data_IF_222490862991
#
_entry.id   IF_222490862991
#
_cell.length_a   1.000
_cell.length_b   1.000
_cell.length_c   1.000
_cell.angle_alpha   90.00
_cell.angle_beta   90.00
_cell.angle_gamma   90.00
#
_symmetry.space_group_name_H-M   'P 1'
#
loop_
_entity.id
_entity.type
_entity.pdbx_description
1 polymer ?
#
# COMPACT_ATOMS: atom_id res chain seq x y z
N UNK A 1 -5.45 46.77 49.99
CA UNK A 1 -4.17 45.34 50.49
C UNK A 1 -3.53 45.08 48.89
N UNK A 2 -2.06 45.68 48.77
CA UNK A 2 -1.99 45.53 47.55
C UNK A 2 -0.83 44.43 47.88
N UNK A 3 -1.32 43.23 46.45
CA UNK A 3 -0.39 42.40 45.89
C UNK A 3 0.81 42.40 45.34
N UNK A 4 1.87 42.77 46.15
CA UNK A 4 3.39 42.79 45.17
C UNK A 4 4.15 41.99 44.05
N UNK A 5 3.43 41.78 43.36
CA UNK A 5 3.58 40.80 42.05
C UNK A 5 5.64 40.98 42.12
N UNK A 6 6.33 39.93 42.52
CA UNK A 6 7.73 40.48 42.75
C UNK A 6 8.09 39.67 41.08
N UNK A 7 8.80 41.00 40.79
CA UNK A 7 9.62 41.19 39.45
C UNK A 7 10.55 39.56 39.19
N UNK A 8 9.97 39.10 38.34
CA UNK A 8 11.30 37.87 38.28
C UNK A 8 12.67 38.06 38.69
N UNK A 9 13.75 37.52 39.31
CA UNK A 9 14.87 37.87 39.51
C UNK A 9 15.67 37.62 38.13
N UNK A 10 16.45 39.22 37.61
CA UNK A 10 16.96 38.65 36.33
C UNK A 10 17.98 37.15 36.32
N UNK A 11 18.49 36.86 37.33
CA UNK A 11 19.69 35.83 37.90
C UNK A 11 18.71 34.66 37.35
N UNK A 12 17.17 34.27 37.41
CA UNK A 12 16.63 33.25 37.36
C UNK A 12 16.13 33.32 36.23
N UNK A 13 16.16 33.95 35.67
CA UNK A 13 15.43 33.90 33.70
C UNK A 13 16.68 33.87 33.10
N UNK A 14 17.96 34.29 33.76
CA UNK A 14 18.85 33.92 32.66
C UNK A 14 19.31 32.37 33.05
N UNK A 15 19.22 32.19 34.26
CA UNK A 15 19.48 30.42 34.37
C UNK A 15 18.37 29.51 33.52
N UNK A 16 17.26 29.99 33.72
CA UNK A 16 15.96 29.26 32.83
C UNK A 16 16.62 28.97 31.06
N UNK A 17 16.69 30.51 30.73
CA UNK A 17 17.66 30.42 29.44
C UNK A 17 18.38 29.56 28.93
N UNK A 18 19.74 29.33 30.25
CA UNK A 18 20.73 28.19 29.77
C UNK A 18 19.98 27.19 29.70
N UNK A 19 19.31 26.74 30.54
CA UNK A 19 18.90 25.69 31.07
C UNK A 19 17.85 24.93 29.53
N UNK A 20 17.23 26.21 29.15
CA UNK A 20 16.50 25.90 27.91
C UNK A 20 17.28 25.32 26.85
N UNK A 21 18.66 26.48 26.68
CA UNK A 21 19.63 26.68 25.26
C UNK A 21 20.26 24.98 25.38
N UNK A 22 20.75 24.56 26.68
CA UNK A 22 21.17 23.24 26.77
C UNK A 22 20.53 21.77 26.66
N UNK A 23 18.80 22.54 26.30
CA UNK A 23 17.81 21.09 26.14
C UNK A 23 17.64 20.92 24.84
N UNK A 24 18.08 22.28 23.92
CA UNK A 24 18.06 22.56 22.42
C UNK A 24 18.99 21.42 22.36
N UNK A 25 20.31 21.85 22.38
CA UNK A 25 21.99 21.30 22.60
C UNK A 25 22.00 19.57 22.76
N UNK A 26 21.06 19.04 23.89
CA UNK A 26 20.73 17.71 23.98
C UNK A 26 19.64 17.19 23.12
N UNK A 27 18.81 17.73 22.52
CA UNK A 27 17.75 16.93 21.80
C UNK A 27 17.98 15.97 20.87
N UNK A 28 19.32 15.96 20.39
CA UNK A 28 19.95 14.80 19.42
C UNK A 28 19.84 13.35 20.55
N UNK A 29 19.21 13.48 21.74
CA UNK A 29 19.62 11.81 22.61
C UNK A 29 18.08 11.78 23.32
N UNK A 30 17.13 11.04 22.80
CA UNK A 30 16.26 10.66 23.35
C UNK A 30 16.38 9.92 25.22
N UNK A 31 15.33 10.60 25.65
CA UNK A 31 13.84 10.92 26.06
C UNK A 31 14.57 12.50 26.41
N UNK A 32 14.19 14.01 25.58
CA UNK A 32 14.52 15.16 26.32
C UNK A 32 13.89 15.41 27.64
N UNK A 33 14.46 15.35 28.88
CA UNK A 33 13.90 16.03 29.72
C UNK A 33 12.72 17.44 30.16
N UNK A 34 11.73 17.89 30.34
CA UNK A 34 10.75 18.86 30.14
C UNK A 34 11.92 19.71 30.97
N UNK A 35 11.72 21.15 30.58
CA UNK A 35 12.38 22.06 31.49
C UNK A 35 11.79 22.18 32.44
N UNK A 36 12.58 22.35 33.64
CA UNK A 36 11.83 22.80 35.23
C UNK A 36 12.21 24.81 35.23
N UNK A 37 10.96 25.39 35.24
CA UNK A 37 11.30 26.15 35.07
C UNK A 37 11.43 26.98 36.85
N UNK A 38 12.34 27.93 36.88
CA UNK A 38 12.21 28.79 38.14
C UNK A 38 11.86 29.96 38.42
N UNK A 39 11.80 31.03 36.90
CA UNK A 39 11.02 31.59 36.88
C UNK A 39 9.78 32.01 36.62
N UNK A 40 9.29 32.84 36.82
CA UNK A 40 7.51 33.27 36.54
C UNK A 40 7.35 34.52 35.30
N UNK A 41 8.61 34.48 34.65
CA UNK A 41 8.46 35.45 33.56
C UNK A 41 7.30 34.68 32.44
N UNK A 42 6.37 35.30 32.08
CA UNK A 42 5.92 34.55 31.37
C UNK A 42 5.92 34.62 29.86
N UNK A 43 7.05 35.32 29.49
CA UNK A 43 8.07 35.21 27.96
C UNK A 43 8.88 34.30 28.16
N UNK A 44 9.41 33.68 28.96
CA UNK A 44 10.71 32.68 29.42
C UNK A 44 9.04 31.09 29.56
N UNK A 45 7.80 31.06 30.01
CA UNK A 45 6.91 30.52 29.65
C UNK A 45 6.50 29.58 28.55
N UNK A 46 6.22 30.84 28.21
CA UNK A 46 6.10 30.61 26.32
C UNK A 46 7.14 30.19 25.83
N UNK A 47 8.80 30.71 25.66
CA UNK A 47 9.49 29.81 25.07
C UNK A 47 9.66 28.40 25.73
N UNK A 48 9.68 28.26 26.53
CA UNK A 48 9.58 27.06 27.26
C UNK A 48 8.53 25.97 26.38
N UNK A 49 7.38 26.06 26.41
CA UNK A 49 6.21 25.39 25.61
C UNK A 49 6.42 25.62 24.35
N UNK A 50 6.66 26.44 23.37
CA UNK A 50 7.51 26.45 22.40
C UNK A 50 8.55 25.59 22.11
N UNK A 51 9.52 25.16 22.99
CA UNK A 51 10.34 24.31 22.82
C UNK A 51 9.87 22.89 23.30
N UNK A 52 9.12 22.47 24.25
CA UNK A 52 8.43 21.40 24.46
C UNK A 52 7.63 20.89 23.16
N UNK A 53 7.03 21.78 22.61
CA UNK A 53 6.29 21.70 21.39
C UNK A 53 7.34 20.71 20.34
N UNK A 54 7.74 21.77 19.63
CA UNK A 54 9.30 21.22 19.16
C UNK A 54 9.72 20.14 19.07
N UNK A 55 10.41 19.92 20.20
CA UNK A 55 10.82 18.44 20.85
C UNK A 55 9.46 17.48 20.46
N UNK A 56 8.77 17.53 20.96
CA UNK A 56 7.48 16.70 20.93
C UNK A 56 7.41 16.29 19.35
N UNK A 57 7.04 17.42 18.81
CA UNK A 57 6.69 16.90 17.19
C UNK A 57 8.26 16.18 16.44
N UNK A 58 9.52 16.30 17.31
CA UNK A 58 10.35 16.02 16.22
C UNK A 58 10.71 14.05 17.07
N UNK A 59 9.90 13.93 18.52
CA UNK A 59 10.17 12.67 18.71
C UNK A 59 9.26 11.94 18.00
N UNK A 60 8.01 12.59 17.59
CA UNK A 60 6.88 11.76 16.68
C UNK A 60 7.18 11.14 15.66
N UNK A 61 8.01 12.55 14.80
CA UNK A 61 8.97 12.22 13.42
C UNK A 61 9.64 11.57 13.39
N UNK A 62 10.69 10.99 14.68
CA UNK A 62 11.49 9.97 14.82
C UNK A 62 11.05 8.91 15.05
N UNK A 63 10.09 8.51 15.82
CA UNK A 63 9.06 7.04 16.03
C UNK A 63 8.64 6.72 14.55
N UNK A 64 8.00 7.93 13.84
CA UNK A 64 7.42 7.37 12.72
C UNK A 64 8.69 6.56 11.36
N UNK A 65 9.95 7.84 11.40
CA UNK A 65 10.89 7.30 10.80
C UNK A 65 11.28 5.15 11.23
N UNK A 66 11.60 5.33 12.68
CA UNK A 66 11.70 3.95 13.09
C UNK A 66 11.02 2.87 12.43
N UNK A 67 9.65 3.39 12.41
CA UNK A 67 8.66 2.57 12.85
C UNK A 67 8.52 2.34 11.04
N UNK A 68 8.74 2.85 10.53
CA UNK A 68 8.75 3.08 8.71
C UNK A 68 9.99 2.12 8.42
N UNK A 69 11.42 2.40 8.81
CA UNK A 69 12.22 1.22 8.98
C UNK A 69 11.80 0.02 9.00
N UNK A 70 11.54 -0.49 10.09
CA UNK A 70 10.79 -1.41 10.96
C UNK A 70 10.12 -2.52 9.97
N UNK A 71 8.86 -1.62 9.35
CA UNK A 71 8.43 -1.96 8.75
C UNK A 71 8.84 -2.44 7.19
N UNK A 72 9.80 -1.66 6.64
CA UNK A 72 10.84 -1.67 5.60
C UNK A 72 11.52 -2.92 5.25
N UNK A 73 12.21 -2.98 6.84
CA UNK A 73 13.02 -4.78 7.00
C UNK A 73 12.00 -6.05 7.23
N UNK A 74 11.23 -5.68 7.92
CA UNK A 74 9.96 -6.99 8.02
C UNK A 74 9.38 -6.90 6.37
N UNK A 75 9.14 -5.96 5.15
CA UNK A 75 8.77 -6.32 4.11
C UNK A 75 9.90 -6.79 3.23
N UNK A 76 10.98 -6.71 3.43
CA UNK A 76 12.39 -6.73 2.50
C UNK A 76 12.47 -8.48 2.86
N UNK A 77 12.16 -9.14 4.45
CA UNK A 77 12.13 -10.14 4.47
C UNK A 77 11.19 -11.23 4.35
N UNK A 78 10.15 -11.08 3.84
CA UNK A 78 8.98 -11.33 3.46
C UNK A 78 8.90 -11.21 1.87
N UNK A 79 9.49 -10.42 1.31
CA UNK A 79 10.26 -10.56 -0.31
C UNK A 79 11.11 -11.11 -0.49
N UNK A 80 11.77 -11.62 0.50
CA UNK A 80 12.85 -12.35 0.07
C UNK A 80 12.76 -13.64 0.35
N UNK A 81 11.69 -14.11 1.32
CA UNK A 81 10.76 -15.38 1.52
C UNK A 81 9.92 -15.90 0.24
N UNK A 82 9.17 -14.69 -0.53
CA UNK A 82 8.52 -14.84 -1.35
C UNK A 82 9.32 -15.14 -2.57
N UNK A 83 9.93 -14.75 -2.86
CA UNK A 83 11.32 -14.94 -4.40
C UNK A 83 11.72 -15.88 -3.64
N UNK A 84 12.28 -16.64 -2.74
CA UNK A 84 13.07 -18.14 -2.60
C UNK A 84 12.17 -19.16 -2.62
N UNK A 85 10.43 -19.14 -2.49
CA UNK A 85 9.32 -20.24 -2.90
C UNK A 85 9.64 -20.79 -4.11
N UNK A 86 9.12 -19.44 -5.25
CA UNK A 86 8.85 -19.96 -6.40
C UNK A 86 10.18 -20.17 -7.20
N UNK A 87 11.22 -19.73 -7.12
CA UNK A 87 12.80 -20.10 -6.98
C UNK A 87 13.09 -21.19 -6.66
N UNK A 88 12.82 -21.82 -5.42
CA UNK A 88 12.99 -23.30 -5.16
C UNK A 88 12.20 -24.48 -5.96
N UNK A 89 11.40 -23.76 -5.84
CA UNK A 89 9.94 -24.42 -6.65
C UNK A 89 10.39 -24.56 -8.43
N UNK A 90 11.22 -23.45 -9.27
CA UNK A 90 11.48 -24.16 -10.49
C UNK A 90 12.83 -24.74 -10.45
N UNK A 91 13.41 -24.95 -9.19
CA UNK A 91 15.21 -25.63 -9.13
C UNK A 91 14.73 -27.12 -9.38
N UNK A 92 13.87 -27.41 -8.13
CA UNK A 92 13.11 -28.66 -8.08
C UNK A 92 12.31 -29.20 -9.19
N UNK A 93 11.60 -28.26 -10.21
CA UNK A 93 10.75 -29.27 -11.55
C UNK A 93 12.25 -29.02 -12.41
N UNK A 94 13.10 -28.09 -12.82
CA UNK A 94 14.38 -28.72 -13.50
C UNK A 94 15.15 -29.94 -12.68
N UNK A 95 15.29 -30.28 -11.66
CA UNK A 95 15.79 -31.13 -11.10
C UNK A 95 15.02 -33.00 -11.88
N UNK A 96 13.85 -32.57 -11.51
CA UNK A 96 13.00 -33.73 -11.63
C UNK A 96 12.77 -33.61 -13.17
N UNK A 97 12.64 -32.91 -14.20
CA UNK A 97 13.02 -33.13 -15.59
C UNK A 97 14.50 -33.27 -16.13
N UNK A 98 15.56 -33.22 -15.16
CA UNK A 98 16.75 -33.73 -15.61
C UNK A 98 16.84 -35.17 -15.56
N UNK A 99 16.18 -35.62 -14.31
CA UNK A 99 15.90 -37.22 -14.17
C UNK A 99 14.97 -37.90 -14.76
N UNK A 100 13.81 -37.30 -15.65
CA UNK A 100 12.86 -37.89 -16.08
C UNK A 100 13.49 -38.77 -17.62
N UNK A 101 12.62 -40.15 -17.56
CA UNK A 101 13.18 -40.74 -18.64
C UNK A 101 12.24 -40.75 -19.50
N UNK A 102 10.82 -40.49 -19.30
CA UNK A 102 10.27 -40.53 -20.09
C UNK A 102 10.04 -38.88 -20.97
N UNK A 103 9.86 -38.19 -21.61
CA UNK A 103 10.02 -37.55 -22.60
C UNK A 103 8.30 -36.35 -22.36
N UNK A 104 7.75 -36.76 -21.94
CA UNK A 104 6.67 -36.18 -22.07
C UNK A 104 6.38 -35.68 -20.79
N UNK A 105 6.89 -37.00 -19.57
CA UNK A 105 6.99 -36.45 -18.41
C UNK A 105 7.84 -35.44 -17.84
N UNK A 106 9.05 -35.52 -18.58
CA UNK A 106 10.65 -33.82 -18.79
C UNK A 106 9.70 -32.87 -19.05
N UNK A 107 8.62 -32.84 -20.42
CA UNK A 107 7.84 -31.81 -21.02
C UNK A 107 6.99 -31.01 -19.75
N UNK A 108 6.03 -31.52 -19.05
CA UNK A 108 5.35 -31.21 -17.76
C UNK A 108 6.39 -30.70 -17.02
N UNK A 109 7.33 -30.78 -16.10
CA UNK A 109 8.19 -30.65 -15.33
C UNK A 109 8.72 -29.28 -15.80
N UNK A 110 9.55 -29.00 -17.36
CA UNK A 110 9.38 -27.84 -17.64
C UNK A 110 8.89 -26.94 -17.86
N UNK A 111 7.35 -27.12 -18.03
CA UNK A 111 6.30 -26.33 -17.66
C UNK A 111 6.01 -25.91 -16.03
N UNK A 112 6.46 -26.68 -15.63
CA UNK A 112 6.24 -26.30 -14.41
C UNK A 112 7.28 -25.16 -13.50
N UNK A 113 8.29 -25.53 -14.06
CA UNK A 113 9.32 -24.58 -13.98
C UNK A 113 9.08 -23.25 -14.50
N UNK A 114 8.72 -23.09 -15.52
CA UNK A 114 8.16 -22.06 -16.62
C UNK A 114 6.99 -21.26 -15.72
N UNK A 115 6.45 -22.11 -15.57
CA UNK A 115 5.49 -21.15 -14.34
C UNK A 115 5.37 -20.56 -13.26
N UNK A 116 6.55 -21.33 -12.67
CA UNK A 116 7.29 -20.71 -11.52
C UNK A 116 8.07 -19.59 -11.37
N UNK A 117 8.90 -19.14 -12.54
CA UNK A 117 9.62 -18.07 -13.25
C UNK A 117 9.24 -17.12 -13.42
N UNK A 118 7.78 -17.43 -14.27
CA UNK A 118 6.67 -16.25 -14.62
C UNK A 118 6.26 -15.65 -13.50
N UNK A 119 5.72 -16.17 -12.04
CA UNK A 119 5.05 -15.93 -11.62
C UNK A 119 6.11 -15.06 -10.39
N UNK A 120 7.68 -15.31 -10.60
CA UNK A 120 8.59 -14.86 -9.71
C UNK A 120 9.02 -12.86 -10.42
N UNK A 121 8.51 -13.63 -12.17
CA UNK A 121 9.14 -12.01 -12.55
C UNK A 121 8.02 -11.12 -12.27
N UNK A 122 6.53 -11.41 -12.35
CA UNK A 122 5.58 -10.69 -12.24
C UNK A 122 5.64 -10.01 -10.71
N UNK A 123 6.33 -11.28 -9.50
CA UNK A 123 6.22 -10.27 -8.27
C UNK A 123 7.50 -9.18 -8.15
N UNK A 124 8.54 -9.38 -9.41
CA UNK A 124 9.65 -8.64 -8.86
C UNK A 124 9.00 -7.36 -10.08
N UNK A 125 8.45 -7.32 -11.16
CA UNK A 125 7.96 -6.56 -11.71
C UNK A 125 7.11 -5.34 -10.86
N UNK A 126 6.11 -6.08 -10.33
CA UNK A 126 5.24 -5.35 -9.54
C UNK A 126 6.27 -4.53 -7.95
N UNK A 127 7.23 -4.90 -7.52
CA UNK A 127 7.81 -4.90 -6.32
C UNK A 127 8.88 -3.11 -7.39
N UNK A 128 8.86 -3.10 -8.34
CA UNK A 128 9.59 -2.36 -9.03
C UNK A 128 8.81 -0.93 -9.49
N UNK A 129 7.58 -1.24 -9.70
CA UNK A 129 6.52 -0.53 -10.05
C UNK A 129 6.17 0.13 -9.12
N UNK A 130 5.43 -0.17 -7.76
CA UNK A 130 5.70 -0.14 -6.50
C UNK A 130 6.76 0.96 -5.92
N UNK A 131 7.71 0.56 -6.33
CA UNK A 131 8.70 1.53 -5.97
C UNK A 131 9.23 2.90 -6.33
N UNK A 132 8.59 3.17 -7.96
CA UNK A 132 8.43 4.22 -8.98
C UNK A 132 7.93 4.62 -8.44
N UNK A 133 6.24 4.39 -8.69
CA UNK A 133 4.97 4.81 -8.22
C UNK A 133 5.07 5.27 -6.42
N UNK A 134 5.88 4.90 -5.31
CA UNK A 134 6.37 5.76 -4.16
C UNK A 134 7.14 6.86 -4.46
N UNK A 135 7.87 6.80 -5.34
CA UNK A 135 8.98 7.89 -5.13
C UNK A 135 8.42 9.06 -5.33
N UNK A 136 8.24 10.19 -4.34
CA UNK A 136 7.70 11.33 -4.46
C UNK A 136 8.56 12.16 -5.70
N UNK A 137 9.55 12.03 -6.50
CA UNK A 137 9.98 12.84 -7.51
C UNK A 137 9.83 11.88 -8.39
N UNK A 138 8.76 11.15 -8.82
CA UNK A 138 8.43 10.30 -10.25
C UNK A 138 7.10 10.87 -10.42
N UNK A 139 7.06 11.81 -11.09
CA UNK A 139 5.83 12.43 -12.07
C UNK A 139 5.34 11.36 -13.17
N UNK A 140 4.50 11.19 -13.28
CA UNK A 140 3.68 10.19 -14.50
C UNK A 140 3.32 11.21 -15.49
N UNK A 141 3.41 11.20 -17.00
CA UNK A 141 2.92 11.82 -17.87
C UNK A 141 1.45 11.73 -18.40
N UNK A 142 0.53 12.51 -17.85
CA UNK A 142 -1.09 12.31 -17.35
C UNK A 142 -1.66 12.80 -19.00
N UNK A 143 -2.25 11.86 -19.84
CA UNK A 143 -3.08 12.18 -20.94
C UNK A 143 -4.23 11.91 -20.85
N UNK A 144 -5.15 12.46 -21.57
CA UNK A 144 -6.53 12.25 -21.48
C UNK A 144 -7.20 10.45 -21.96
N UNK A 145 -7.53 9.98 -21.36
CA UNK A 145 -7.68 8.63 -21.23
C UNK A 145 -9.13 7.76 -21.26
N UNK A 146 -9.96 7.24 -21.80
CA UNK A 146 -10.97 6.40 -21.68
C UNK A 146 -11.21 5.67 -20.68
N UNK A 147 -11.72 6.30 -19.52
CA UNK A 147 -12.08 5.04 -18.32
C UNK A 147 -12.79 3.65 -18.56
N UNK A 148 -13.69 3.99 -19.51
CA UNK A 148 -14.47 2.83 -19.60
C UNK A 148 -14.03 1.92 -21.14
N UNK A 149 -13.48 2.78 -22.09
CA UNK A 149 -12.63 1.79 -22.65
C UNK A 149 -11.82 1.12 -22.05
N UNK A 150 -10.78 1.65 -21.40
CA UNK A 150 -9.58 0.69 -20.23
C UNK A 150 -10.23 -0.39 -19.70
N UNK A 151 -11.33 0.28 -18.83
CA UNK A 151 -12.06 -1.23 -18.29
C UNK A 151 -12.56 -2.24 -18.77
N UNK A 152 -12.86 -2.07 -20.42
CA UNK A 152 -13.28 -2.54 -21.21
C UNK A 152 -12.20 -3.76 -22.00
N UNK A 153 -10.93 -3.31 -22.14
CA UNK A 153 -9.96 -3.72 -22.70
C UNK A 153 -9.53 -4.95 -21.65
N UNK A 154 -9.09 -4.23 -20.04
CA UNK A 154 -8.96 -5.34 -18.90
C UNK A 154 -9.67 -6.43 -18.77
N UNK A 155 -10.97 -5.72 -19.17
CA UNK A 155 -11.85 -7.39 -18.45
C UNK A 155 -12.01 -8.47 -19.93
N UNK A 156 -11.69 -7.92 -21.52
CA UNK A 156 -11.60 -8.68 -22.35
C UNK A 156 -10.50 -9.27 -22.52
N UNK A 157 -9.32 -8.75 -22.07
CA UNK A 157 -7.78 -9.67 -21.84
C UNK A 157 -8.06 -10.71 -20.99
N UNK A 158 -9.01 -10.83 -19.99
CA UNK A 158 -9.05 -11.77 -18.67
C UNK A 158 -10.47 -12.46 -18.82
N UNK A 159 -11.34 -12.64 -20.28
CA UNK A 159 -12.43 -13.24 -20.58
C UNK A 159 -12.45 -14.47 -20.09
N UNK A 160 -11.24 -15.77 -20.85
CA UNK A 160 -10.78 -16.69 -20.82
C UNK A 160 -10.36 -17.13 -19.29
N UNK A 161 -9.93 -16.36 -18.60
CA UNK A 161 -9.48 -16.80 -16.88
C UNK A 161 -10.96 -16.96 -16.05
N UNK A 162 -12.03 -16.07 -16.49
CA UNK A 162 -13.32 -15.71 -16.18
C UNK A 162 -13.99 -16.74 -16.28
N UNK A 163 -13.78 -16.88 -18.04
CA UNK A 163 -14.38 -18.62 -18.90
C UNK A 163 -14.03 -19.55 -17.70
N UNK A 164 -13.15 -19.88 -17.30
CA UNK A 164 -12.63 -21.21 -16.74
C UNK A 164 -13.50 -21.66 -15.50
N UNK A 165 -13.38 -20.37 -14.55
CA UNK A 165 -14.09 -20.46 -13.33
C UNK A 165 -15.32 -20.44 -14.03
N UNK A 166 -16.38 -20.54 -15.07
CA UNK A 166 -17.53 -20.16 -14.91
C UNK A 166 -18.33 -19.00 -14.77
N UNK A 167 -17.53 -18.36 -14.72
CA UNK A 167 -17.83 -16.88 -13.64
C UNK A 167 -18.27 -15.42 -15.32
N UNK A 168 -19.22 -15.27 -15.34
CA UNK A 168 -20.18 -14.29 -15.76
C UNK A 168 -20.11 -12.41 -15.51
N UNK A 169 -18.80 -11.72 -15.72
CA UNK A 169 -18.60 -10.78 -14.46
C UNK A 169 -20.08 -9.50 -15.06
N UNK A 170 -20.82 -9.28 -13.78
CA UNK A 170 -22.00 -7.87 -13.99
C UNK A 170 -21.01 -6.84 -14.52
N UNK A 171 -21.23 -6.40 -15.44
CA UNK A 171 -20.27 -4.99 -16.55
C UNK A 171 -21.07 -3.88 -16.53
N UNK A 172 -21.23 -2.80 -16.05
CA UNK A 172 -22.09 -1.67 -16.27
C UNK A 172 -20.98 -0.19 -16.32
N UNK A 173 -20.11 -0.29 -17.77
CA UNK A 173 -19.80 0.90 -18.44
C UNK A 173 -20.56 2.05 -19.12
N UNK A 174 -20.20 3.33 -18.70
CA UNK A 174 -21.04 4.44 -19.59
C UNK A 174 -20.35 4.54 -20.93
N UNK A 175 -20.84 5.14 -22.03
CA UNK A 175 -20.66 5.26 -23.40
C UNK A 175 -18.66 5.40 -23.42
N UNK A 176 -18.54 6.89 -22.60
CA UNK A 176 -16.82 7.26 -22.95
C UNK A 176 -17.28 8.18 -21.42
N UNK A 177 -16.14 7.89 -20.82
CA UNK A 177 -15.45 8.56 -19.67
C UNK A 177 -14.47 9.25 -19.66
N UNK A 178 -13.74 10.48 -19.73
CA UNK A 178 -12.42 10.89 -19.85
C UNK A 178 -12.16 11.26 -19.05
N UNK A 179 -11.24 10.60 -18.43
CA UNK A 179 -10.01 10.75 -17.07
C UNK A 179 -8.59 11.17 -17.64
N UNK A 180 -7.87 11.93 -16.49
CA UNK A 180 -6.54 11.92 -16.80
C UNK A 180 -5.76 11.03 -16.13
N UNK A 181 -5.22 10.40 -16.52
CA UNK A 181 -4.34 8.93 -16.45
C UNK A 181 -2.90 8.71 -17.26
N UNK A 182 -2.00 8.34 -16.68
CA UNK A 182 -0.71 7.62 -17.86
C UNK A 182 -1.61 5.77 -18.17
N UNK A 183 -1.40 5.80 -19.11
CA UNK A 183 -2.39 4.68 -19.79
C UNK A 183 -1.59 3.48 -19.31
N UNK A 184 -0.59 3.06 -19.13
CA UNK A 184 0.20 1.96 -18.80
C UNK A 184 -0.04 2.22 -17.15
N UNK A 185 -0.05 3.31 -16.71
CA UNK A 185 -0.06 2.83 -15.34
C UNK A 185 -1.86 2.32 -14.88
N UNK A 186 -2.63 3.45 -15.48
CA UNK A 186 -4.02 3.20 -15.48
C UNK A 186 -4.65 1.51 -16.30
N UNK A 187 -4.20 0.95 -17.09
CA UNK A 187 -4.02 -0.58 -17.32
C UNK A 187 -3.64 -1.33 -16.09
N UNK A 188 -2.44 -0.60 -15.46
CA UNK A 188 -1.76 -1.67 -14.65
C UNK A 188 -2.90 -1.63 -13.08
N UNK A 189 -3.38 -0.61 -13.14
CA UNK A 189 -4.43 -0.38 -12.08
C UNK A 189 -5.88 -1.55 -12.09
N UNK A 190 -6.23 -1.26 -12.96
CA UNK A 190 -7.60 -2.03 -13.30
C UNK A 190 -7.18 -3.34 -13.34
N UNK A 191 -5.73 -4.36 -14.06
CA UNK A 191 -5.31 -5.44 -14.15
C UNK A 191 -5.06 -5.69 -12.77
N UNK A 192 -4.74 -4.84 -11.62
CA UNK A 192 -4.67 -5.69 -10.12
C UNK A 192 -5.47 -5.57 -9.53
N UNK A 193 -6.51 -4.87 -9.86
CA UNK A 193 -7.84 -4.99 -8.85
C UNK A 193 -8.89 -6.61 -9.86
N UNK A 194 -8.89 -6.45 -11.47
CA UNK A 194 -9.42 -7.87 -11.59
C UNK A 194 -9.19 -9.04 -11.24
N UNK A 195 -7.69 -8.61 -11.12
CA UNK A 195 -6.74 -10.12 -11.05
C UNK A 195 -6.97 -10.33 -9.23
N UNK A 196 -6.91 -9.00 -8.53
CA UNK A 196 -7.57 -9.47 -7.24
C UNK A 196 -9.03 -10.00 -6.96
N UNK A 197 -9.99 -9.70 -7.67
CA UNK A 197 -11.10 -10.72 -7.76
C UNK A 197 -10.67 -12.07 -8.71
N UNK A 198 -10.77 -12.16 -9.20
CA UNK A 198 -9.97 -13.69 -9.90
C UNK A 198 -9.20 -14.34 -8.77
N UNK A 199 -8.61 -14.07 -7.86
CA UNK A 199 -7.69 -14.89 -7.12
C UNK A 199 -8.72 -14.97 -5.61
N UNK A 200 -9.36 -14.22 -5.02
CA UNK A 200 -9.60 -14.18 -4.19
C UNK A 200 -10.89 -13.87 -3.73
N UNK A 201 -11.79 -13.84 -4.55
CA UNK A 201 -13.56 -14.23 -4.96
C UNK A 201 -13.84 -15.45 -4.90
N UNK A 202 -14.65 -15.57 -4.78
CA UNK A 202 -15.73 -16.79 -4.79
C UNK A 202 -16.80 -16.73 -5.36
N UNK A 203 -17.22 -15.91 -6.72
CA UNK A 203 -17.97 -15.48 -7.06
C UNK A 203 -18.02 -14.50 -7.99
N UNK A 204 -18.48 -14.43 -9.70
CA UNK A 204 -18.42 -13.20 -10.38
C UNK A 204 -18.12 -12.09 -9.66
N UNK A 205 -17.07 -11.44 -10.27
CA UNK A 205 -17.20 -9.83 -9.89
C UNK A 205 -18.03 -8.58 -10.85
N UNK A 206 -18.48 -7.79 -10.05
CA UNK A 206 -19.73 -6.73 -10.62
C UNK A 206 -18.02 -5.49 -10.90
N UNK A 207 -18.30 -5.29 -12.07
CA UNK A 207 -17.56 -3.87 -12.63
C UNK A 207 -18.45 -3.42 -13.15
N UNK A 208 -17.98 -1.85 -12.68
CA UNK A 208 -19.01 -0.50 -13.15
C UNK A 208 -18.53 0.74 -12.87
N UNK A 209 -18.37 1.82 -14.01
CA UNK A 209 -17.86 2.92 -14.34
C UNK A 209 -18.97 4.12 -14.64
N UNK A 210 -19.05 4.85 -12.77
CA UNK A 210 -19.68 6.08 -12.77
C UNK A 210 -18.71 7.23 -12.67
N UNK A 211 -19.41 8.57 -12.74
CA UNK A 211 -18.60 9.47 -13.13
C UNK A 211 -16.53 9.29 -13.45
N UNK A 212 -16.24 9.22 -12.93
CA UNK A 212 -14.73 9.32 -12.97
C UNK A 212 -14.06 7.86 -12.04
N UNK A 213 -14.88 7.52 -11.76
CA UNK A 213 -14.53 6.23 -11.03
C UNK A 213 -14.73 4.54 -11.39
N UNK A 214 -13.70 3.85 -11.27
CA UNK A 214 -13.99 2.64 -11.87
C UNK A 214 -13.92 1.69 -10.33
N UNK A 215 -15.39 0.69 -10.18
CA UNK A 215 -15.91 -0.08 -9.00
C UNK A 215 -15.82 -1.78 -9.58
N UNK A 216 -14.68 -2.14 -8.59
CA UNK A 216 -14.68 -3.98 -8.85
C UNK A 216 -14.97 -4.21 -7.06
N UNK A 217 -16.37 -5.03 -7.46
CA UNK A 217 -16.59 -5.86 -6.14
C UNK A 217 -16.67 -7.56 -6.54
N UNK A 218 -16.52 -7.69 -5.35
CA UNK A 218 -16.52 -9.30 -5.51
C UNK A 218 -16.99 -9.90 -4.31
N UNK A 219 -18.00 -11.08 -4.37
CA UNK A 219 -18.11 -11.63 -3.26
C UNK A 219 -17.13 -12.49 -2.71
N UNK A 220 -16.79 -12.66 -1.54
CA UNK A 220 -15.54 -13.54 -0.65
C UNK A 220 -16.20 -14.30 0.27
N UNK A 221 -15.36 -15.27 0.57
CA UNK A 221 -16.07 -16.28 1.64
C UNK A 221 -16.39 -15.74 3.11
N UNK A 222 -17.17 -16.33 4.04
CA UNK A 222 -17.20 -15.17 5.27
C UNK A 222 -16.08 -15.48 5.65
N UNK A 223 -15.61 -16.40 5.81
CA UNK A 223 -13.96 -16.55 7.32
C UNK A 223 -13.04 -15.33 6.39
N UNK A 224 -13.10 -15.00 5.42
CA UNK A 224 -12.20 -14.22 4.86
C UNK A 224 -12.59 -12.45 5.04
N UNK A 225 -14.30 -12.33 4.94
CA UNK A 225 -14.51 -11.41 5.44
C UNK A 225 -14.51 -11.12 6.84
N UNK A 226 -14.16 -11.79 7.65
CA UNK A 226 -14.26 -11.46 9.08
C UNK A 226 -12.57 -11.45 9.12
N UNK A 227 -12.00 -11.67 8.98
CA UNK A 227 -9.85 -11.84 9.07
C UNK A 227 -9.58 -10.47 8.03
N UNK A 228 -10.18 -9.69 6.72
CA UNK A 228 -9.48 -8.52 6.58
C UNK A 228 -9.47 -7.95 7.05
N UNK A 229 -8.64 -6.70 7.67
CA UNK A 229 -8.53 -5.95 8.07
C UNK A 229 -8.23 -4.71 6.81
N UNK A 230 -9.70 -4.07 6.54
CA UNK A 230 -9.51 -2.89 5.73
C UNK A 230 -8.77 -2.01 5.87
N UNK A 231 -8.56 -1.59 6.34
CA UNK A 231 -7.14 -0.22 7.00
C UNK A 231 -5.83 -1.22 6.36
N UNK A 232 -5.60 -2.42 6.56
CA UNK A 232 -4.52 -2.86 5.87
C UNK A 232 -4.50 -3.53 4.55
N UNK A 233 -5.68 -3.84 3.93
CA UNK A 233 -5.66 -4.37 2.85
C UNK A 233 -5.04 -3.81 1.47
N UNK A 234 -4.53 -2.46 1.63
CA UNK A 234 -3.98 -1.49 0.90
C UNK A 234 -2.26 -1.54 1.39
N UNK A 235 -1.81 -2.68 2.67
CA UNK A 235 -0.51 -2.38 2.83
C UNK A 235 0.56 -3.45 1.69
N UNK A 236 1.49 -3.09 1.91
CA UNK A 236 2.18 -4.32 1.05
C UNK A 236 2.66 -5.41 1.80
N UNK A 237 2.85 -6.20 0.50
CA UNK A 237 2.60 -7.94 1.99
C UNK A 237 2.01 -8.23 2.42
N UNK A 238 0.80 -7.30 2.75
CA UNK A 238 -0.80 -7.53 3.29
C UNK A 238 -1.15 -9.16 3.31
N UNK A 239 -1.50 -10.15 3.53
CA UNK A 239 -2.07 -11.85 3.49
C UNK A 239 -2.89 -11.61 4.21
N UNK A 240 -4.74 -11.88 4.23
CA UNK A 240 -5.35 -12.08 5.19
C UNK A 240 -5.13 -12.88 5.92
N UNK A 241 -4.91 -14.21 4.90
CA UNK A 241 -4.28 -15.74 5.58
C UNK A 241 -3.12 -15.85 5.15
N UNK A 242 -1.63 -15.68 6.01
CA UNK A 242 -0.65 -16.57 5.36
C UNK A 242 -0.64 -18.21 5.66
N UNK A 243 -1.32 -18.51 6.05
CA UNK A 243 -1.63 -19.79 5.57
C UNK A 243 -1.75 -20.69 4.66
N UNK A 244 -2.21 -19.68 3.12
CA UNK A 244 -2.80 -19.78 1.91
C UNK A 244 -1.47 -19.73 1.36
N UNK A 245 -0.40 -20.61 1.34
CA UNK A 245 0.51 -20.67 0.33
C UNK A 245 0.37 -20.65 -0.96
N UNK A 246 0.63 -19.87 -1.92
CA UNK A 246 0.17 -19.74 -3.53
C UNK A 246 -0.58 -18.94 -3.89
N UNK A 247 -1.55 -17.71 -3.66
CA UNK A 247 -2.22 -16.81 -4.21
C UNK A 247 -2.16 -15.72 -3.53
N UNK A 248 -1.20 -15.35 -4.40
CA UNK A 248 -1.19 -13.32 -4.46
C UNK A 248 0.21 -13.28 -3.79
N UNK A 249 0.70 -12.20 -4.23
CA UNK A 249 2.06 -11.89 -3.41
C UNK A 249 1.54 -10.62 -2.02
N UNK A 250 0.68 -9.69 -2.11
CA UNK A 250 0.04 -8.88 -1.64
C UNK A 250 0.95 -7.79 -2.03
N UNK A 251 1.08 -7.86 -3.47
CA UNK A 251 1.24 -6.19 -4.17
C UNK A 251 0.35 -5.82 -4.66
N UNK A 252 -0.56 -6.77 -5.00
CA UNK A 252 -1.59 -5.99 -6.24
C UNK A 252 -2.48 -4.76 -6.11
N UNK A 253 -2.86 -5.04 -4.71
CA UNK A 253 -3.51 -3.77 -4.33
C UNK A 253 -2.38 -2.21 -3.83
N UNK A 254 -1.24 -2.61 -3.31
CA UNK A 254 -0.59 -1.95 -3.11
C UNK A 254 -0.12 -1.03 -3.96
N UNK A 255 0.15 -1.64 -5.19
CA UNK A 255 0.99 -1.26 -6.53
C UNK A 255 -0.41 -0.40 -7.02
N UNK A 256 -1.61 -0.97 -6.95
CA UNK A 256 -2.83 -0.16 -7.42
C UNK A 256 -3.02 1.19 -6.75
N UNK A 257 -2.66 1.49 -5.45
CA UNK A 257 -2.77 2.27 -4.99
C UNK A 257 -1.88 3.37 -4.89
N UNK A 258 -0.54 2.71 -5.09
CA UNK A 258 0.39 4.17 -5.18
C UNK A 258 0.64 4.28 -6.75
N UNK A 259 -0.06 3.21 -8.23
CA UNK A 259 -0.08 4.21 -9.12
C UNK A 259 -1.51 5.00 -8.90
N UNK A 260 -2.38 4.98 -8.38
CA UNK A 260 -3.79 6.01 -8.53
C UNK A 260 -3.79 7.42 -7.49
N UNK A 261 -3.00 6.81 -6.81
CA UNK A 261 -2.54 8.46 -5.98
C UNK A 261 -1.05 8.70 -6.73
N UNK A 262 -0.10 8.29 -7.51
CA UNK A 262 0.68 9.19 -8.31
C UNK A 262 0.43 9.71 -9.39
N UNK A 263 -0.64 8.96 -9.89
CA UNK A 263 -1.62 10.04 -11.04
C UNK A 263 -2.85 10.85 -10.73
N UNK A 264 -2.62 11.39 -9.08
CA UNK A 264 -3.65 12.08 -8.41
C UNK A 264 -5.22 12.01 -8.10
N UNK A 265 -4.87 10.21 -8.10
CA UNK A 265 -6.68 9.74 -7.80
C UNK A 265 -6.35 8.90 -6.38
N UNK A 266 -7.68 8.75 -6.18
CA UNK A 266 -7.99 8.06 -5.07
C UNK A 266 -8.05 6.84 -4.97
N UNK A 267 -7.71 5.17 -4.10
CA UNK A 267 -7.77 4.43 -4.08
C UNK A 267 -8.73 3.90 -3.04
N UNK A 268 -10.07 3.39 -2.87
CA UNK A 268 -10.76 3.08 -1.68
C UNK A 268 -10.95 1.61 -1.82
N UNK A 269 -10.53 0.58 -0.73
CA UNK A 269 -11.21 -0.39 -0.47
C UNK A 269 -12.26 -0.68 0.32
N UNK A 270 -12.89 -1.66 0.47
CA UNK A 270 -14.15 -1.80 1.65
C UNK A 270 -14.14 -3.51 1.79
N UNK A 271 -14.67 -3.83 2.97
CA UNK A 271 -15.14 -5.27 3.36
C UNK A 271 -16.21 -5.38 3.81
N UNK A 272 -17.52 -5.90 3.50
CA UNK A 272 -18.70 -6.23 3.93
C UNK A 272 -18.71 -7.62 4.43
N UNK A 273 -19.20 -7.86 6.15
CA UNK A 273 -19.38 -8.93 6.45
C UNK A 273 -21.19 -8.98 6.54
N UNK A 274 -21.76 -10.97 6.59
CA UNK A 274 -23.07 -10.61 6.63
C UNK A 274 -23.34 -11.69 5.67
N UNK A 275 -24.82 -11.33 5.33
CA UNK A 275 -25.01 -12.70 4.85
C UNK A 275 -24.76 -12.57 3.20
N UNK A 276 -24.15 -12.04 2.67
CA UNK A 276 -23.38 -11.74 1.23
C UNK A 276 -22.20 -10.75 1.42
N UNK A 277 -21.15 -11.75 2.02
CA UNK A 277 -19.95 -10.87 2.38
C UNK A 277 -19.11 -10.52 0.88
N UNK A 278 -18.67 -9.39 0.60
CA UNK A 278 -17.79 -8.86 -0.40
C UNK A 278 -16.89 -8.04 -0.24
N UNK A 279 -16.31 -7.93 -0.81
CA UNK A 279 -15.10 -7.15 -1.27
C UNK A 279 -15.10 -6.32 -2.26
N UNK A 280 -14.80 -5.14 -2.14
CA UNK A 280 -14.87 -4.18 -3.04
C UNK A 280 -13.53 -3.05 -3.21
N UNK A 281 -13.31 -2.56 -4.53
CA UNK A 281 -12.95 -1.65 -4.49
C UNK A 281 -12.48 -0.60 -5.35
N UNK A 282 -12.74 0.47 -4.87
CA UNK A 282 -13.16 1.81 -6.10
C UNK A 282 -11.60 2.50 -5.97
N UNK A 283 -11.57 2.80 -7.50
CA UNK A 283 -10.81 4.16 -7.72
C UNK A 283 -11.45 5.34 -8.61
N UNK A 284 -10.68 6.01 -8.04
CA UNK A 284 -11.34 7.66 -7.97
C UNK A 284 -10.34 8.48 -9.23
N UNK A 285 -10.62 8.77 -10.59
CA UNK A 285 -9.83 9.92 -10.84
C UNK A 285 -9.80 11.49 -11.56
N UNK A 286 -9.13 12.00 -12.09
CA UNK A 286 -9.11 13.23 -12.05
C UNK A 286 -9.88 13.24 -13.68
N UNK A 287 -11.19 14.27 -13.77
CA UNK A 287 -11.83 14.10 -15.03
C UNK A 287 -10.81 15.00 -15.93
N UNK A 288 -10.76 14.40 -17.34
CA UNK A 288 -9.79 15.26 -18.26
C UNK A 288 -10.86 16.64 -18.54
N UNK A 289 -10.71 17.33 -18.81
CA UNK A 289 -10.74 18.82 -19.25
C UNK A 289 -11.61 18.79 -20.68
#
# INVERSE_FOLDING_TARGET
MGGGGRLPSRRSRDRDLARLAELLDRSAVSPAPRARLESSDPAVGELARAIDRHLDADLERDLERRRADERFREQLAALSHDIRTPLAGAQGYLQLAQRAEDPERAARYLEGAEKRLAAMRVLVDDLFTYARAADPSWEPELVACDLAEAAADALAARYEAFGTRGWEPDVRLAETVPVLAAPDALARVIANLLENALVHGCGAPQVRVEGTALAVENPVAPEDATRLDPARLTERFYQGDPSRTGHGTGLGLAVARALTESMGGTLTVGVTAGERPSFSARVELRPAP
#
